data_IF_883359365032
#
_entry.id   IF_883359365032
#
_cell.length_a   1.000
_cell.length_b   1.000
_cell.length_c   1.000
_cell.angle_alpha   90.00
_cell.angle_beta   90.00
_cell.angle_gamma   90.00
#
_symmetry.space_group_name_H-M   'P 1'
#
loop_
_entity.id
_entity.type
_entity.pdbx_description
1 polymer ?
#
# COMPACT_ATOMS: atom_id res chain seq x y z
N UNK A 1 -2.10 -4.43 10.25
CA UNK A 1 -0.47 -4.83 9.94
C UNK A 1 0.11 -4.77 8.31
N UNK A 2 0.39 -3.59 7.89
CA UNK A 2 0.14 -3.29 6.52
C UNK A 2 1.79 -4.16 6.23
N UNK A 3 2.12 -5.25 5.17
CA UNK A 3 2.78 -5.56 4.98
C UNK A 3 3.31 -5.65 3.52
N UNK A 4 4.59 -6.16 3.53
CA UNK A 4 4.72 -6.39 1.34
C UNK A 4 3.98 -7.14 0.55
N UNK A 5 3.93 -8.42 1.25
CA UNK A 5 2.56 -9.25 0.65
C UNK A 5 1.35 -9.14 0.83
N UNK A 6 0.85 -8.13 1.81
CA UNK A 6 -0.47 -7.37 1.38
C UNK A 6 -1.19 -6.68 0.14
N UNK A 7 -2.02 -7.68 -0.31
CA UNK A 7 -2.79 -6.94 -1.77
C UNK A 7 -3.05 -5.52 -1.68
N UNK A 8 -2.94 -4.99 -2.68
CA UNK A 8 -4.11 -3.96 -2.44
C UNK A 8 -4.94 -3.53 -2.50
N UNK A 9 -6.08 -4.97 -2.81
CA UNK A 9 -7.08 -5.18 -2.47
C UNK A 9 -7.50 -5.25 -1.11
N UNK A 10 -6.70 -6.43 -0.26
CA UNK A 10 -7.36 -5.70 1.15
C UNK A 10 -6.66 -4.57 1.62
N UNK A 11 -5.87 -4.26 1.39
CA UNK A 11 -5.51 -2.51 1.64
C UNK A 11 -6.35 -1.66 1.33
N UNK A 12 -7.10 -1.68 0.64
CA UNK A 12 -7.84 -0.32 0.06
C UNK A 12 -9.15 -1.26 0.62
N UNK A 13 -9.37 -2.31 0.40
CA UNK A 13 -10.53 -2.12 1.15
C UNK A 13 -10.93 -1.76 2.76
N UNK A 14 -10.15 -1.69 3.56
CA UNK A 14 -9.68 -1.71 4.69
C UNK A 14 -9.96 -0.28 4.76
N UNK A 15 -8.68 0.60 3.85
CA UNK A 15 -8.36 1.81 4.17
C UNK A 15 -8.29 2.71 2.40
N UNK A 16 -9.59 2.82 1.73
CA UNK A 16 -10.03 3.23 0.84
C UNK A 16 -9.52 4.80 0.34
N UNK A 17 -9.31 5.36 1.11
CA UNK A 17 -8.45 6.77 1.51
C UNK A 17 -7.35 6.51 1.19
N UNK A 18 -6.25 5.45 1.05
CA UNK A 18 -5.49 5.05 0.61
C UNK A 18 -4.81 5.23 -1.12
N UNK A 19 -6.10 4.81 -1.50
CA UNK A 19 -6.06 5.16 -2.91
C UNK A 19 -5.10 6.72 -3.28
N UNK A 20 -5.20 7.61 -2.29
CA UNK A 20 -5.26 9.11 -2.95
C UNK A 20 -3.66 9.17 -2.65
N UNK A 21 -3.09 9.15 -1.11
CA UNK A 21 -1.60 8.30 -1.43
C UNK A 21 -0.92 7.65 -2.26
N UNK A 22 -2.02 6.59 -2.76
CA UNK A 22 -0.82 5.85 -3.98
C UNK A 22 -0.96 6.55 -4.91
N UNK A 23 -1.50 6.90 -5.49
CA UNK A 23 -1.72 8.36 -6.80
C UNK A 23 -0.85 9.13 -6.58
N UNK A 24 -0.81 9.68 -5.46
CA UNK A 24 0.02 10.99 -5.37
C UNK A 24 1.61 10.19 -5.85
N UNK A 25 1.75 9.03 -4.99
CA UNK A 25 3.21 8.42 -5.32
C UNK A 25 3.70 8.00 -6.90
N UNK A 26 2.31 7.67 -7.31
CA UNK A 26 2.76 6.91 -8.82
C UNK A 26 1.17 7.24 -9.86
N UNK A 27 1.22 7.56 -11.19
CA UNK A 27 0.19 7.51 -11.69
C UNK A 27 -0.83 6.69 -12.39
N UNK A 28 -0.19 5.41 -12.20
CA UNK A 28 -0.80 4.00 -12.73
C UNK A 28 -1.47 3.98 -11.57
N UNK A 29 -1.57 4.02 -10.08
CA UNK A 29 -2.54 4.14 -8.95
C UNK A 29 -3.70 5.06 -9.02
N UNK A 30 -3.55 5.83 -9.64
CA UNK A 30 -4.70 7.09 -10.30
C UNK A 30 -6.19 6.05 -10.77
N UNK A 31 -5.59 5.12 -11.71
CA UNK A 31 -6.63 4.03 -11.90
C UNK A 31 -7.25 3.44 -10.58
N UNK A 32 -6.49 3.25 -9.79
CA UNK A 32 -7.34 2.50 -8.53
C UNK A 32 -8.47 3.26 -7.82
N UNK A 33 -8.89 4.77 -8.10
CA UNK A 33 -9.85 5.28 -7.92
C UNK A 33 -10.90 4.75 -8.73
N UNK A 34 -11.35 3.98 -9.49
CA UNK A 34 -12.15 3.71 -10.19
C UNK A 34 -12.41 2.23 -9.35
N UNK A 35 -13.69 1.85 -8.96
CA UNK A 35 -13.51 0.97 -8.15
C UNK A 35 -13.65 -0.46 -9.15
N UNK A 36 -14.11 -0.50 -10.62
CA UNK A 36 -13.69 -1.60 -11.13
C UNK A 36 -12.61 -2.01 -11.53
N UNK A 37 -11.88 -1.44 -12.07
CA UNK A 37 -10.62 -1.58 -11.82
C UNK A 37 -9.90 -1.99 -10.49
N UNK A 38 -10.23 -1.05 -10.03
CA UNK A 38 -9.48 -1.80 -8.16
C UNK A 38 -9.93 -3.06 -7.81
N UNK A 39 -10.91 -3.80 -8.46
CA UNK A 39 -11.52 -5.24 -7.89
C UNK A 39 -10.64 -5.44 -8.67
N UNK A 40 -10.35 -5.37 -10.57
CA UNK A 40 -9.81 -6.66 -11.35
C UNK A 40 -8.03 -6.23 -10.68
N UNK A 41 -7.13 -5.71 -10.42
CA UNK A 41 -6.28 -5.15 -10.04
C UNK A 41 -5.49 -5.53 -9.24
N UNK A 42 -6.31 -4.36 -8.16
CA UNK A 42 -5.68 -4.76 -6.41
C UNK A 42 -5.24 -6.38 -5.71
N UNK A 43 -6.28 -7.21 -6.44
CA UNK A 43 -6.14 -8.70 -5.84
C UNK A 43 -4.83 -9.45 -6.43
N UNK A 44 -4.42 -8.90 -7.44
CA UNK A 44 -2.92 -9.36 -8.46
C UNK A 44 -2.10 -8.35 -8.14
N UNK A 45 -1.80 -7.23 -7.20
CA UNK A 45 -1.12 -6.50 -6.84
C UNK A 45 -0.49 -6.24 -5.23
N UNK A 46 0.37 -6.67 -4.97
CA UNK A 46 1.05 -6.48 -3.60
C UNK A 46 1.68 -5.24 -3.35
N UNK A 47 1.55 -4.98 -1.77
CA UNK A 47 3.03 -3.77 -2.03
C UNK A 47 3.71 -3.57 -1.96
N UNK A 48 4.29 -4.94 -1.85
CA UNK A 48 5.73 -4.90 -2.97
C UNK A 48 5.95 -4.78 -4.29
N UNK A 49 4.91 -5.59 -5.05
CA UNK A 49 4.92 -5.23 -6.57
C UNK A 49 4.89 -3.51 -6.70
N UNK A 50 3.62 -2.98 -6.03
CA UNK A 50 3.44 -1.49 -6.08
C UNK A 50 4.44 -0.83 -6.04
N UNK A 51 5.39 -0.77 -4.89
CA UNK A 51 6.75 -0.12 -4.63
C UNK A 51 7.35 -0.17 -5.80
N UNK A 52 7.60 -1.58 -6.19
CA UNK A 52 8.71 -1.45 -7.82
C UNK A 52 8.11 -1.16 -9.08
N UNK A 53 6.43 -0.93 -9.40
CA UNK A 53 6.22 -0.32 -10.29
C UNK A 53 6.33 0.99 -9.75
N UNK A 54 6.41 1.40 -8.92
CA UNK A 54 6.54 2.92 -8.86
C UNK A 54 7.93 3.00 -8.84
N UNK A 55 8.77 2.82 -8.82
CA UNK A 55 9.80 2.69 -8.50
C UNK A 55 10.41 3.71 -7.15
N UNK A 56 9.48 3.42 -6.29
CA UNK A 56 10.24 3.71 -5.27
C UNK A 56 10.52 2.74 -4.03
N UNK A 57 11.53 2.68 -2.97
CA UNK A 57 11.64 2.26 -2.11
C UNK A 57 10.40 0.99 -1.08
N UNK A 58 10.41 -0.51 -0.94
CA UNK A 58 9.04 -0.47 -0.30
C UNK A 58 9.24 -0.38 0.92
N UNK A 59 10.28 -0.06 1.62
CA UNK A 59 10.15 0.05 2.90
C UNK A 59 9.36 1.64 3.11
N UNK A 60 9.90 2.68 2.35
CA UNK A 60 9.38 4.10 2.61
C UNK A 60 7.89 4.20 2.05
N UNK A 61 7.65 3.21 1.25
CA UNK A 61 5.92 3.13 1.01
C UNK A 61 5.30 2.69 2.20
N UNK A 62 5.66 1.71 2.67
CA UNK A 62 5.21 0.89 3.91
C UNK A 62 4.56 1.75 4.55
N UNK A 63 6.00 2.85 5.05
CA UNK A 63 6.02 3.47 6.30
C UNK A 63 5.23 4.78 6.18
N UNK A 64 5.23 5.21 4.51
CA UNK A 64 3.93 6.13 4.17
C UNK A 64 2.48 5.83 4.43
N UNK A 65 2.27 4.58 4.03
CA UNK A 65 0.78 3.84 3.96
C UNK A 65 0.43 3.85 5.23
N UNK A 66 1.33 2.84 6.33
CA UNK A 66 0.92 2.60 7.91
C UNK A 66 0.51 4.18 8.32
N UNK A 67 1.60 5.01 8.30
CA UNK A 67 1.43 6.30 8.63
C UNK A 67 0.07 6.90 8.11
N UNK A 68 -0.26 6.93 6.89
CA UNK A 68 -1.79 7.46 6.28
C UNK A 68 -3.04 6.48 6.84
N UNK A 69 -2.67 5.40 7.19
CA UNK A 69 -3.67 4.44 7.93
C UNK A 69 -3.66 4.46 9.10
N UNK A 70 -2.96 5.39 9.97
CA UNK A 70 -2.83 6.13 11.31
C UNK A 70 -2.12 4.24 12.20
N UNK A 71 -2.04 3.20 11.47
CA UNK A 71 -1.41 2.35 12.14
C UNK A 71 0.09 3.16 12.54
N UNK A 72 0.32 2.30 14.00
CA UNK A 72 1.92 2.68 14.66
C UNK A 72 2.57 2.26 13.28
N UNK A 73 3.56 3.21 12.79
CA UNK A 73 4.87 2.70 11.91
C UNK A 73 5.61 1.81 12.60
N UNK A 74 5.36 0.41 12.17
CA UNK A 74 6.10 -0.45 13.24
C UNK A 74 7.44 -0.43 13.34
N UNK A 75 7.43 -0.47 14.82
CA UNK A 75 9.10 -0.37 15.44
C UNK A 75 9.48 -1.14 15.04
N UNK A 76 10.91 -1.48 14.07
CA UNK A 76 11.73 -2.02 13.97
C UNK A 76 12.44 -2.66 15.31
N UNK A 77 12.36 -3.21 16.17
CA UNK A 77 12.53 -3.73 17.25
C UNK A 77 12.01 -4.02 17.94
N UNK A 78 11.82 -5.39 19.22
CA UNK A 78 11.81 -5.41 20.50
C UNK A 78 11.20 -6.51 20.59
N UNK A 79 11.41 -7.97 20.42
CA UNK A 79 11.67 -9.18 20.76
C UNK A 79 12.93 -9.88 20.47
N UNK A 80 13.80 -10.21 20.70
CA UNK A 80 15.31 -10.67 20.72
C UNK A 80 15.33 -11.24 22.14
N UNK A 81 14.68 -12.34 22.58
CA UNK A 81 15.02 -13.14 24.11
C UNK A 81 13.76 -13.34 24.73
#
# INVERSE_FOLDING_TARGET
MISADTTLLHLLDAHPELVEELARHHAHFAQLRDATTRRLVAPRVTVAQAAAMAGVPLDELLAALRRAAGEPAGTPGGDER
#
